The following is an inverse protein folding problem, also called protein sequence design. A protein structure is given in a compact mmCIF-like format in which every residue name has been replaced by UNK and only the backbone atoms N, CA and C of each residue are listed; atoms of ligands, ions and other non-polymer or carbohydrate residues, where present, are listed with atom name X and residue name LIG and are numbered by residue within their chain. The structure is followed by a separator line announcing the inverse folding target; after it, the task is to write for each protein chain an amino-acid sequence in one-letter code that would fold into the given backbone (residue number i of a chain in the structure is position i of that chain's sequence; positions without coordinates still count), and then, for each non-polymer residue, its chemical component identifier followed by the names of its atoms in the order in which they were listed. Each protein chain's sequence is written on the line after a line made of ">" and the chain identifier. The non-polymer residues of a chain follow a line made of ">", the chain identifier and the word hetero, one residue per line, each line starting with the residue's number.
data_IF_623735238886
#
_entry.id   IF_623735238886
#
_cell.length_a   1.000
_cell.length_b   1.000
_cell.length_c   1.000
_cell.angle_alpha   90.00
_cell.angle_beta   90.00
_cell.angle_gamma   90.00
#
_symmetry.space_group_name_H-M   'P 1'
#
loop_
_entity.id
_entity.type
_entity.pdbx_description
1 polymer ?
#
# COMPACT_ATOMS: atom_id res chain seq x y z
N UNK A 1 -2.94 -0.99 -11.79
CA UNK A 1 -1.77 -1.79 -11.43
C UNK A 1 -2.46 -3.67 -11.35
N UNK A 2 -1.03 -4.18 -12.17
CA UNK A 2 -1.44 -5.80 -12.15
C UNK A 2 -1.34 -6.30 -10.48
N UNK A 3 -1.64 -7.06 -9.90
CA UNK A 3 -1.54 -8.07 -8.48
C UNK A 3 -0.11 -8.26 -8.07
N UNK A 4 0.71 -8.77 -9.26
CA UNK A 4 2.25 -9.22 -9.23
C UNK A 4 3.04 -8.01 -8.72
N UNK A 5 2.71 -6.60 -9.46
CA UNK A 5 3.27 -5.52 -9.47
C UNK A 5 3.03 -4.48 -8.32
N UNK A 6 1.95 -5.14 -7.54
CA UNK A 6 1.76 -4.36 -6.19
C UNK A 6 2.15 -4.79 -5.33
N UNK A 7 2.56 -6.28 -5.29
CA UNK A 7 3.21 -7.01 -4.25
C UNK A 7 4.24 -6.87 -4.19
N UNK A 8 4.92 -6.63 -5.19
CA UNK A 8 6.81 -6.62 -5.56
C UNK A 8 6.68 -4.91 -4.88
N UNK A 9 5.62 -4.18 -5.59
CA UNK A 9 6.18 -2.88 -5.10
C UNK A 9 5.97 -2.36 -3.71
N UNK A 10 4.44 -3.19 -2.82
CA UNK A 10 4.62 -3.37 -1.66
C UNK A 10 5.73 -3.71 -0.91
N UNK A 11 6.35 -4.83 -1.49
CA UNK A 11 7.24 -5.52 -0.21
C UNK A 11 8.50 -4.13 -0.58
N UNK A 12 9.26 -3.69 -1.93
CA UNK A 12 9.81 -2.54 -1.88
C UNK A 12 9.78 -1.67 -0.69
N UNK A 13 8.38 -0.82 -0.66
CA UNK A 13 8.07 0.16 0.45
C UNK A 13 8.11 -0.38 1.63
N UNK A 14 7.83 -2.01 2.00
CA UNK A 14 8.15 -1.96 3.70
C UNK A 14 9.37 -2.60 3.58
N UNK A 15 10.05 -3.16 2.62
CA UNK A 15 11.92 -3.05 2.84
C UNK A 15 12.54 -1.83 3.14
N UNK A 16 12.23 -0.66 3.15
CA UNK A 16 12.51 0.45 3.04
C UNK A 16 12.11 1.20 4.67
N UNK A 17 10.91 1.24 4.10
CA UNK A 17 10.19 2.20 5.65
C UNK A 17 9.38 1.42 6.59
N UNK A 18 9.74 -0.09 6.65
CA UNK A 18 9.44 -1.37 7.90
C UNK A 18 7.62 -0.61 8.09
N UNK A 19 7.19 -0.82 9.73
CA UNK A 19 5.98 -0.25 9.73
C UNK A 19 5.34 1.13 9.10
N UNK A 20 6.59 2.18 8.86
CA UNK A 20 6.02 3.38 8.20
C UNK A 20 5.51 2.93 6.53
N UNK A 21 6.09 2.37 5.99
CA UNK A 21 5.75 1.75 4.81
C UNK A 21 3.55 1.64 4.84
N UNK A 22 2.77 0.72 5.35
CA UNK A 22 0.93 0.69 5.75
C UNK A 22 0.90 2.28 5.23
N UNK A 23 1.64 3.60 6.46
CA UNK A 23 1.25 4.58 6.95
C UNK A 23 1.53 5.91 5.50
N UNK A 24 2.73 5.48 4.85
CA UNK A 24 2.68 6.22 3.41
C UNK A 24 1.80 5.92 2.62
N UNK A 25 1.88 4.18 2.65
CA UNK A 25 0.49 4.05 1.10
C UNK A 25 -1.04 4.18 2.01
N UNK A 26 -1.48 4.54 2.73
CA UNK A 26 -2.41 5.18 3.85
C UNK A 26 -2.64 6.44 3.39
N UNK A 27 -1.67 7.47 2.91
CA UNK A 27 -1.44 8.86 3.13
C UNK A 27 -1.86 9.32 1.85
N UNK A 28 -0.84 8.50 0.80
CA UNK A 28 -1.04 9.12 -0.70
C UNK A 28 -2.59 8.50 -1.24
N UNK A 29 -3.35 7.08 -0.79
CA UNK A 29 -4.24 6.71 -1.16
C UNK A 29 -4.96 7.76 -0.76
N UNK A 30 -5.51 8.96 -0.03
CA UNK A 30 -5.96 9.90 0.51
C UNK A 30 -5.85 10.92 -0.36
N UNK A 31 -4.40 11.38 -0.19
CA UNK A 31 -4.20 12.43 -1.21
C UNK A 31 -4.28 11.89 -2.77
N UNK A 32 -4.62 10.78 -3.46
CA UNK A 32 -5.02 10.58 -4.38
C UNK A 32 -6.73 10.19 -4.73
N UNK A 33 -7.61 10.27 -3.52
CA UNK A 33 -9.00 10.60 -3.32
C UNK A 33 -9.38 11.64 -3.19
N UNK A 34 -8.44 12.47 -3.07
CA UNK A 34 -8.92 14.09 -2.52
C UNK A 34 -8.68 14.82 -3.81
N UNK A 35 -6.72 13.95 -4.69
CA UNK A 35 -7.05 14.73 -6.13
C UNK A 35 -8.06 14.34 -7.35
N UNK A 36 -8.90 13.52 -6.69
CA UNK A 36 -9.80 12.75 -8.12
C UNK A 36 -9.40 11.77 -8.65
N UNK A 37 -8.66 11.01 -8.55
CA UNK A 37 -7.59 10.29 -8.95
C UNK A 37 -7.83 8.86 -8.48
N UNK A 38 -9.33 8.30 -8.67
CA UNK A 38 -9.51 6.73 -7.79
C UNK A 38 -9.12 6.14 -8.95
N UNK A 39 -8.34 5.55 -9.75
CA UNK A 39 -7.34 4.82 -10.34
C UNK A 39 -6.13 4.53 -9.38
N UNK A 40 -5.73 5.58 -8.73
CA UNK A 40 -4.55 5.69 -8.05
C UNK A 40 -4.68 5.61 -6.77
N UNK A 41 -5.74 6.12 -6.29
CA UNK A 41 -5.86 5.40 -5.15
C UNK A 41 -6.50 4.05 -4.58
N UNK A 42 -7.01 3.09 -5.40
CA UNK A 42 -7.13 1.87 -5.73
C UNK A 42 -5.84 1.21 -5.75
N UNK A 43 -4.97 1.43 -6.57
CA UNK A 43 -3.61 1.45 -6.68
C UNK A 43 -3.01 1.06 -5.53
N UNK A 44 -3.10 2.40 -4.79
CA UNK A 44 -2.68 2.19 -3.21
C UNK A 44 -3.08 1.64 -2.33
N UNK A 45 -4.35 1.65 -2.46
CA UNK A 45 -5.29 0.53 -1.71
C UNK A 45 -4.97 -1.14 -1.42
N UNK A 46 -4.60 -1.67 -2.25
CA UNK A 46 -4.08 -3.02 -3.36
C UNK A 46 -2.67 -2.96 -2.51
N UNK A 47 -1.79 -1.58 -2.75
CA UNK A 47 -0.46 -1.90 -2.22
C UNK A 47 -0.03 -2.13 -0.33
N UNK A 48 -0.99 -1.29 -0.10
CA UNK A 48 -1.60 -1.74 1.35
C UNK A 48 -1.84 -2.62 2.19
N UNK A 49 -3.24 -3.43 1.29
CA UNK A 49 -3.51 -4.74 1.53
C UNK A 49 -2.15 -5.77 1.55
N UNK A 50 -1.15 -5.35 0.45
CA UNK A 50 -0.21 -6.76 0.36
C UNK A 50 1.14 -6.38 1.65
N UNK A 51 0.82 -4.68 2.08
CA UNK A 51 2.08 -4.35 3.43
C UNK A 51 1.36 -5.16 4.45
N UNK A 52 -0.41 -5.02 4.86
CA UNK A 52 -0.65 -6.32 5.95
C UNK A 52 -0.75 -7.58 5.97
N UNK A 53 -0.61 -7.82 4.51
CA UNK A 53 -0.41 -9.43 4.81
C UNK A 53 1.04 -9.81 4.80
N UNK A 54 1.84 -8.69 4.46
CA UNK A 54 3.24 -9.27 4.82
C UNK A 54 3.77 -8.76 6.18
N UNK A 55 2.92 -8.10 6.94
CA UNK A 55 3.09 -8.04 8.80
C UNK A 55 3.19 -9.24 9.23
N UNK A 56 1.60 -10.19 8.63
CA UNK A 56 1.18 -11.20 9.13
C UNK A 56 -0.22 -11.26 10.03
N UNK A 57 -0.47 -12.13 10.26
CA UNK A 57 -2.38 -12.12 10.75
C UNK A 57 -1.73 -12.29 12.31
N UNK A 58 -0.08 -11.85 12.70
CA UNK A 58 -0.04 -11.99 14.03
C UNK A 58 -0.40 -10.29 15.17
N UNK A 59 -0.89 -9.69 14.67
CA UNK A 59 -1.54 -8.50 15.58
C UNK A 59 -3.03 -8.91 15.14
N UNK A 60 -3.39 -9.58 15.94
CA UNK A 60 -4.92 -10.15 16.31
C UNK A 60 -4.75 -9.63 17.92
#
# INVERSE_FOLDING_TARGET
>A
MDALQTAQYARALYTVHGDRAEAEAAQKMRECEAAGNRQEAQDWQAVRQSIRQMRGPNQG
#
